data_IF_059914539807
#
_entry.id   IF_059914539807
#
_cell.length_a   1.000
_cell.length_b   1.000
_cell.length_c   1.000
_cell.angle_alpha   90.00
_cell.angle_beta   90.00
_cell.angle_gamma   90.00
#
_symmetry.space_group_name_H-M   'P 1'
#
loop_
_entity.id
_entity.type
_entity.pdbx_description
1 polymer ?
#
# COMPACT_ATOMS: atom_id res chain seq x y z
N UNK A 1 9.99 -1.67 -15.93
CA UNK A 1 9.89 -2.24 -14.77
C UNK A 1 7.93 -2.47 -14.71
N UNK A 2 7.69 -3.80 -14.03
CA UNK A 2 6.23 -3.66 -13.47
C UNK A 2 6.05 -3.53 -11.93
N UNK A 3 5.17 -2.32 -11.06
CA UNK A 3 5.10 -2.04 -10.51
C UNK A 3 3.77 -2.04 -9.82
N UNK A 4 3.48 -2.38 -8.69
CA UNK A 4 2.04 -2.78 -8.14
C UNK A 4 2.28 -2.07 -6.56
N UNK A 5 1.33 -1.20 -6.07
CA UNK A 5 1.27 -0.37 -5.19
C UNK A 5 0.47 -1.02 -4.36
N UNK A 6 0.19 -1.40 -2.89
CA UNK A 6 -0.35 -2.77 -2.60
C UNK A 6 -0.33 -1.43 -0.87
N UNK A 7 -1.18 -2.35 -0.01
CA UNK A 7 -1.06 -1.82 1.69
C UNK A 7 -2.05 -0.91 2.08
N UNK A 8 -2.64 0.10 1.20
CA UNK A 8 -3.78 0.74 1.63
C UNK A 8 -5.03 0.67 1.16
N UNK A 9 -6.39 0.81 1.86
CA UNK A 9 -6.98 0.52 1.21
C UNK A 9 -7.86 2.18 1.36
N UNK A 10 -8.90 2.34 0.17
CA UNK A 10 -9.70 3.51 -0.33
C UNK A 10 -8.64 4.44 -1.26
N UNK A 11 -7.51 3.64 -1.71
CA UNK A 11 -6.50 4.35 -2.63
C UNK A 11 -7.10 4.22 -4.00
N UNK A 12 -6.87 5.35 -4.74
CA UNK A 12 -6.70 6.87 -4.49
C UNK A 12 -7.64 7.34 -4.00
N UNK A 13 -8.80 7.14 -4.00
CA UNK A 13 -10.49 7.59 -3.54
C UNK A 13 -10.45 8.76 -1.91
N UNK A 14 -9.73 8.09 -0.69
CA UNK A 14 -9.67 8.55 0.23
C UNK A 14 -8.76 10.20 0.66
N UNK A 15 -8.60 10.68 -0.68
CA UNK A 15 -7.99 12.23 -0.12
C UNK A 15 -6.66 12.32 0.95
N UNK A 16 -6.27 11.51 1.12
CA UNK A 16 -5.32 11.57 2.66
C UNK A 16 -3.72 11.71 1.85
N UNK A 17 -3.22 12.53 2.75
CA UNK A 17 -1.65 13.11 1.74
C UNK A 17 -0.73 11.92 1.61
N UNK A 18 -0.76 10.19 1.84
CA UNK A 18 -0.31 9.08 1.79
C UNK A 18 -1.10 8.63 0.04
N UNK A 19 -2.06 9.62 -0.09
CA UNK A 19 -2.86 9.39 -1.76
C UNK A 19 -2.42 9.95 -2.80
N UNK A 20 -2.33 11.09 -2.38
CA UNK A 20 -1.45 11.67 -3.58
C UNK A 20 -0.15 12.04 -3.56
N UNK A 21 0.36 11.52 -2.41
CA UNK A 21 2.07 10.95 -2.87
C UNK A 21 2.06 9.68 -3.56
N UNK A 22 1.58 9.05 -3.21
CA UNK A 22 1.49 7.56 -4.08
C UNK A 22 1.02 7.99 -5.64
N UNK A 23 -0.10 8.76 -6.15
CA UNK A 23 -0.51 9.41 -7.28
C UNK A 23 0.93 10.14 -7.89
N UNK A 24 1.79 10.83 -7.26
CA UNK A 24 2.70 11.38 -8.28
C UNK A 24 3.79 10.58 -8.25
N UNK A 25 4.22 9.24 -7.46
CA UNK A 25 5.10 7.85 -7.93
C UNK A 25 4.03 7.15 -8.93
N UNK A 26 2.92 7.24 -9.31
CA UNK A 26 2.47 6.58 -10.50
C UNK A 26 2.52 7.13 -11.63
N UNK A 27 2.35 8.66 -11.23
CA UNK A 27 2.14 9.11 -13.01
C UNK A 27 3.97 9.77 -13.01
N UNK A 28 4.75 9.42 -12.22
CA UNK A 28 6.56 9.72 -12.58
C UNK A 28 6.74 8.32 -13.06
N UNK A 29 5.87 7.41 -12.60
CA UNK A 29 6.76 5.84 -13.25
C UNK A 29 6.07 5.59 -14.45
N UNK A 30 5.02 5.81 -15.32
CA UNK A 30 4.28 5.79 -15.88
C UNK A 30 4.96 6.57 -17.39
N UNK A 31 5.24 8.28 -16.19
CA UNK A 31 5.98 8.90 -17.64
C UNK A 31 7.21 8.26 -17.71
N UNK A 32 7.65 7.25 -17.21
CA UNK A 32 9.35 6.89 -17.39
C UNK A 32 9.01 5.91 -18.00
N UNK A 33 8.02 5.36 -18.97
CA UNK A 33 7.55 4.07 -19.45
C UNK A 33 7.38 3.09 -18.66
N UNK A 34 6.79 3.11 -17.45
CA UNK A 34 7.01 1.82 -16.48
C UNK A 34 5.62 1.68 -16.69
N UNK A 35 5.19 0.03 -15.95
CA UNK A 35 3.79 -0.17 -16.14
C UNK A 35 3.17 -0.57 -14.22
N UNK A 36 2.45 0.38 -14.22
CA UNK A 36 2.30 1.02 -12.73
C UNK A 36 0.46 0.28 -12.74
N UNK A 37 0.18 -0.89 -11.45
CA UNK A 37 -1.11 -0.87 -11.27
C UNK A 37 -1.37 -0.68 -9.46
N UNK A 38 -2.19 -0.23 -9.42
CA UNK A 38 -2.81 0.30 -8.01
C UNK A 38 -4.03 -0.92 -7.60
N UNK A 39 -3.20 -1.32 -6.74
CA UNK A 39 -3.95 -2.79 -6.08
C UNK A 39 -5.22 -2.10 -4.92
N UNK A 40 -6.17 -1.96 -4.66
CA UNK A 40 -6.56 -1.47 -3.72
C UNK A 40 -7.72 -2.25 -3.17
N UNK A 41 -7.44 -2.70 -1.90
CA UNK A 41 -8.06 -3.45 -1.13
C UNK A 41 -9.61 -3.21 -1.14
N UNK A 42 -10.00 -2.30 -0.97
CA UNK A 42 -11.31 -2.15 -0.96
C UNK A 42 -11.95 -0.41 -1.53
N UNK A 43 -12.56 -0.27 -2.47
CA UNK A 43 -13.32 1.13 -3.03
C UNK A 43 -13.75 1.92 -1.69
N UNK A 44 -13.29 3.20 -1.57
CA UNK A 44 -13.67 3.80 -0.58
C UNK A 44 -15.53 3.93 -0.64
N UNK A 45 -16.00 3.92 0.81
CA UNK A 45 -17.56 4.03 1.11
C UNK A 45 -18.27 5.13 0.18
N UNK A 46 -17.51 6.01 -0.61
CA UNK A 46 -18.39 6.79 -1.63
C UNK A 46 -16.93 7.27 -2.52
N UNK A 47 -16.73 6.86 -3.69
CA UNK A 47 -15.68 7.26 -4.36
C UNK A 47 -16.33 8.73 -4.90
N UNK A 48 -15.96 9.67 -4.69
CA UNK A 48 -16.14 10.52 -5.86
C UNK A 48 -15.28 10.77 -6.86
N UNK A 49 -15.41 9.48 -7.87
CA UNK A 49 -14.99 9.39 -9.18
C UNK A 49 -14.55 10.69 -10.17
N UNK A 50 -15.42 11.38 -9.54
CA UNK A 50 -15.33 12.69 -11.03
C UNK A 50 -14.28 13.50 -10.58
N UNK A 51 -13.77 13.72 -9.51
CA UNK A 51 -12.78 14.58 -8.78
C UNK A 51 -11.32 13.86 -9.01
N UNK A 52 -11.20 12.74 -8.55
CA UNK A 52 -10.10 12.31 -8.56
C UNK A 52 -9.30 11.78 -9.93
N UNK A 53 -10.68 11.02 -10.48
CA UNK A 53 -10.09 10.55 -12.24
C UNK A 53 -9.18 11.76 -12.76
N UNK A 54 -9.38 13.28 -12.41
CA UNK A 54 -8.64 14.34 -13.27
C UNK A 54 -6.81 14.00 -12.67
N UNK A 55 -6.56 13.69 -11.82
CA UNK A 55 -5.29 13.59 -11.90
C UNK A 55 -4.41 12.02 -11.62
N UNK A 56 -5.00 10.93 -11.98
CA UNK A 56 -4.50 9.94 -12.50
C UNK A 56 -4.07 10.18 -13.92
N UNK A 57 -3.44 9.32 -14.10
CA UNK A 57 -2.66 9.31 -15.69
C UNK A 57 -3.23 7.81 -16.15
N UNK A 58 -4.09 7.85 -17.34
CA UNK A 58 -4.95 6.83 -17.55
C UNK A 58 -4.06 5.88 -18.02
N UNK A 59 -2.63 5.54 -17.92
CA UNK A 59 -1.80 4.37 -17.93
C UNK A 59 -2.13 3.65 -16.64
N UNK A 60 -2.24 4.34 -15.41
CA UNK A 60 -2.19 3.92 -13.86
C UNK A 60 -3.45 2.68 -13.85
N UNK A 61 -3.32 1.71 -14.09
CA UNK A 61 -4.10 0.84 -14.22
C UNK A 61 -4.57 0.68 -12.47
N UNK A 62 -5.83 0.99 -11.89
CA UNK A 62 -6.94 0.46 -10.68
C UNK A 62 -7.35 -0.80 -10.59
N UNK A 63 -7.07 -1.31 -9.78
CA UNK A 63 -7.46 -2.93 -9.58
C UNK A 63 -8.24 -2.70 -8.09
N UNK A 64 -9.63 -2.64 -8.12
CA UNK A 64 -10.68 -2.76 -7.20
C UNK A 64 -10.79 -4.49 -6.63
N UNK A 65 -10.36 -4.67 -5.36
CA UNK A 65 -10.92 -6.24 -4.65
C UNK A 65 -11.56 -6.40 -4.23
N UNK A 66 -12.47 -5.28 -3.80
CA UNK A 66 -14.16 -5.59 -3.00
C UNK A 66 -14.47 -4.31 -3.10
N UNK A 67 -15.76 -4.09 -3.15
CA UNK A 67 -16.43 -3.02 -3.52
C UNK A 67 -17.51 -3.10 -2.15
N UNK A 68 -17.44 -2.12 -1.04
CA UNK A 68 -18.06 -2.33 0.45
C UNK A 68 -19.29 -1.22 0.45
N UNK A 69 -19.52 -1.04 -0.72
CA UNK A 69 -21.19 -0.04 -1.19
C UNK A 69 -22.50 -1.13 -0.86
N UNK A 70 -23.30 -0.28 0.40
CA UNK A 70 -24.26 -1.12 0.55
C UNK A 70 -24.05 -2.52 1.75
N UNK A 71 -22.70 -2.46 1.92
CA UNK A 71 -23.03 -3.71 2.88
C UNK A 71 -23.13 -3.55 4.37
N UNK A 72 -23.70 -4.73 5.29
CA UNK A 72 -23.53 -4.73 6.48
C UNK A 72 -22.41 -4.91 7.30
N UNK A 73 -22.10 -3.83 8.17
CA UNK A 73 -21.32 -3.72 9.16
C UNK A 73 -20.91 -5.16 10.03
N UNK A 74 -21.13 -6.22 9.98
CA UNK A 74 -21.07 -7.17 10.14
C UNK A 74 -20.27 -8.06 9.30
N UNK A 75 -20.93 -8.07 8.11
CA UNK A 75 -20.42 -8.59 6.82
C UNK A 75 -19.23 -7.84 6.50
N UNK A 76 -18.89 -6.63 6.70
CA UNK A 76 -18.01 -5.98 6.29
C UNK A 76 -16.94 -6.50 6.88
N UNK A 77 -16.04 -6.82 8.12
CA UNK A 77 -15.27 -7.59 8.96
C UNK A 77 -14.94 -9.10 8.12
N UNK A 78 -16.24 -9.89 7.83
CA UNK A 78 -15.59 -11.10 6.84
C UNK A 78 -15.01 -10.93 5.98
N UNK A 79 -15.61 -10.23 5.15
CA UNK A 79 -15.37 -9.29 3.88
C UNK A 79 -13.69 -8.48 4.01
N UNK A 80 -13.48 -8.05 4.89
CA UNK A 80 -11.83 -7.45 5.15
C UNK A 80 -10.94 -8.64 5.41
N UNK A 81 -11.09 -9.69 6.12
CA UNK A 81 -10.46 -11.04 5.83
C UNK A 81 -10.53 -11.79 4.44
N UNK A 82 -11.35 -12.26 3.97
CA UNK A 82 -11.44 -12.50 2.69
C UNK A 82 -10.79 -11.74 1.45
N UNK A 83 -10.31 -10.54 1.56
CA UNK A 83 -9.70 -9.35 0.76
C UNK A 83 -8.61 -9.88 1.17
N UNK A 84 -7.96 -10.36 2.46
CA UNK A 84 -6.15 -10.47 2.36
C UNK A 84 -6.26 -11.45 1.64
N UNK A 85 -6.82 -12.62 1.88
CA UNK A 85 -6.77 -14.35 0.80
C UNK A 85 -6.69 -13.59 -0.71
N UNK A 86 -7.94 -12.91 -1.03
CA UNK A 86 -7.75 -12.42 -2.46
C UNK A 86 -6.79 -11.90 -2.90
N UNK A 87 -6.58 -11.35 -2.25
CA UNK A 87 -5.30 -9.93 -2.70
C UNK A 87 -4.32 -11.07 -2.66
N UNK A 88 -3.86 -12.05 -1.76
CA UNK A 88 -2.57 -12.80 -2.08
C UNK A 88 -2.78 -13.66 -3.70
N UNK A 89 -3.75 -14.34 -3.61
CA UNK A 89 -4.05 -14.98 -4.95
C UNK A 89 -3.75 -14.10 -5.92
N UNK A 90 -4.70 -12.75 -6.07
CA UNK A 90 -4.62 -12.08 -7.32
C UNK A 90 -2.90 -11.39 -7.45
N UNK A 91 -2.04 -10.89 -6.33
CA UNK A 91 -0.76 -10.83 -6.75
C UNK A 91 -0.12 -12.06 -7.18
N UNK A 92 -0.19 -13.04 -7.20
CA UNK A 92 0.44 -14.82 -7.56
C UNK A 92 -0.21 -14.46 -9.26
N UNK A 93 -1.46 -14.02 -9.49
CA UNK A 93 -2.15 -14.33 -10.67
C UNK A 93 -1.54 -13.33 -11.75
N UNK A 94 -1.32 -11.73 -11.10
CA UNK A 94 -1.25 -10.69 -11.85
C UNK A 94 0.47 -11.06 -12.20
N UNK A 95 1.24 -11.69 -11.38
CA UNK A 95 2.78 -11.52 -11.52
C UNK A 95 3.14 -12.99 -12.68
N UNK A 96 2.44 -13.79 -12.69
CA UNK A 96 1.89 -14.70 -13.93
C UNK A 96 1.64 -14.28 -15.49
N UNK A 97 0.76 -13.34 -15.22
CA UNK A 97 0.50 -12.26 -16.40
C UNK A 97 1.39 -11.40 -17.14
N UNK A 98 2.51 -11.17 -15.70
CA UNK A 98 3.48 -10.06 -16.05
C UNK A 98 4.44 -9.64 -15.01
N UNK A 99 5.43 -10.05 -14.98
CA UNK A 99 6.20 -10.74 -14.13
C UNK A 99 6.24 -8.89 -12.74
N UNK A 100 6.14 -8.95 -11.55
CA UNK A 100 5.65 -7.72 -10.57
C UNK A 100 7.27 -7.56 -10.48
N UNK A 101 7.74 -6.91 -10.70
CA UNK A 101 9.52 -6.62 -10.36
C UNK A 101 9.34 -5.96 -9.14
N UNK A 102 8.52 -4.85 -8.34
CA UNK A 102 8.30 -4.26 -7.20
C UNK A 102 7.32 -4.12 -6.49
N UNK A 103 7.12 -4.37 -5.54
CA UNK A 103 5.56 -3.99 -4.73
C UNK A 103 6.37 -2.90 -3.96
N UNK A 104 5.26 -1.75 -4.23
CA UNK A 104 5.58 -0.39 -3.33
C UNK A 104 4.24 -0.74 -1.83
N UNK A 105 5.02 -0.80 -0.83
CA UNK A 105 4.23 -1.32 0.33
C UNK A 105 3.88 -0.18 1.07
N UNK A 106 2.61 0.71 1.09
CA UNK A 106 2.20 2.03 2.03
C UNK A 106 0.99 1.23 2.73
N UNK A 107 1.69 0.86 3.98
CA UNK A 107 0.69 0.45 5.54
C UNK A 107 1.40 0.77 6.90
N UNK A 108 0.35 1.19 7.37
CA UNK A 108 0.45 1.80 8.98
C UNK A 108 0.98 0.74 10.25
N UNK A 109 0.50 -0.61 9.58
CA UNK A 109 0.47 -1.91 10.21
C UNK A 109 1.94 -2.92 10.15
N UNK A 110 2.68 -3.82 11.26
CA UNK A 110 3.72 -4.36 10.76
C UNK A 110 3.43 -5.87 10.67
N UNK A 111 2.23 -5.96 10.54
CA UNK A 111 1.35 -7.39 9.95
C UNK A 111 1.50 -7.13 8.25
N UNK A 112 0.65 -6.29 8.18
CA UNK A 112 0.52 -5.85 6.73
C UNK A 112 2.16 -5.91 5.99
N UNK A 113 2.97 -5.51 6.58
CA UNK A 113 4.75 -4.87 5.83
C UNK A 113 4.69 -6.69 5.80
N UNK A 114 4.97 -7.64 7.12
CA UNK A 114 5.45 -8.86 7.23
C UNK A 114 4.95 -9.44 5.69
N UNK A 115 3.58 -9.58 6.18
CA UNK A 115 2.10 -10.01 4.92
C UNK A 115 2.61 -9.97 3.23
N UNK A 116 3.43 -8.71 3.18
CA UNK A 116 3.92 -8.35 1.42
C UNK A 116 4.86 -8.88 1.08
N UNK A 117 6.01 -8.71 2.56
CA UNK A 117 7.45 -9.53 2.25
C UNK A 117 6.87 -11.61 2.21
N UNK A 118 6.25 -11.76 1.98
CA UNK A 118 6.00 -13.01 2.38
C UNK A 118 5.26 -13.55 1.08
N UNK A 119 4.27 -12.39 0.61
CA UNK A 119 4.06 -12.42 -0.95
C UNK A 119 5.28 -11.93 -1.92
N UNK A 120 5.71 -11.13 -1.51
CA UNK A 120 6.84 -10.75 -2.67
C UNK A 120 8.10 -11.74 -3.09
N UNK A 121 8.54 -12.49 -1.72
CA UNK A 121 8.93 -13.84 -1.35
C UNK A 121 8.37 -15.35 -2.21
N UNK A 122 7.42 -15.13 -2.10
CA UNK A 122 6.92 -15.97 -3.06
C UNK A 122 6.74 -16.18 -4.70
N UNK A 123 6.54 -14.29 -5.22
CA UNK A 123 7.18 -14.49 -6.32
C UNK A 123 7.85 -13.67 -6.98
N UNK A 124 8.87 -13.54 -6.28
CA UNK A 124 10.78 -12.84 -6.39
C UNK A 124 10.70 -11.42 -6.89
N UNK A 125 9.39 -10.64 -6.01
CA UNK A 125 9.66 -9.14 -6.68
C UNK A 125 10.13 -8.38 -5.29
N UNK A 126 10.46 -7.28 -5.37
CA UNK A 126 11.65 -6.15 -4.61
C UNK A 126 10.36 -5.49 -3.77
N UNK A 127 10.77 -5.42 -2.53
CA UNK A 127 9.81 -4.57 -1.49
C UNK A 127 10.70 -3.17 -1.26
N UNK A 128 9.55 -2.23 -1.89
CA UNK A 128 10.21 -0.94 -1.57
C UNK A 128 8.65 -0.18 -0.70
N UNK A 129 9.36 -0.38 0.53
CA UNK A 129 8.08 0.60 1.84
C UNK A 129 7.98 2.05 1.66
N UNK A 130 7.06 2.12 2.43
CA UNK A 130 6.83 3.82 2.61
C UNK A 130 6.27 4.60 3.58
N UNK A 131 8.07 4.58 4.09
CA UNK A 131 8.35 4.68 5.53
C UNK A 131 7.19 6.63 5.89
N UNK A 132 6.00 6.85 5.84
CA UNK A 132 6.01 8.09 6.67
C UNK A 132 5.84 8.19 8.01
N UNK A 133 6.90 8.38 8.67
CA UNK A 133 7.63 8.93 9.80
C UNK A 133 7.75 7.88 11.48
N UNK A 134 8.82 8.30 12.19
CA UNK A 134 8.82 7.24 13.03
C UNK A 134 7.01 7.33 13.81
N UNK A 135 6.88 6.45 13.70
CA UNK A 135 5.56 5.90 14.64
C UNK A 135 5.67 5.83 16.26
N UNK A 136 6.48 5.99 16.70
CA UNK A 136 7.11 5.63 18.08
C UNK A 136 6.90 7.18 18.85
N UNK A 137 7.24 8.12 17.82
CA UNK A 137 7.25 9.46 18.17
C UNK A 137 6.38 10.24 18.72
N UNK A 138 4.77 9.52 18.44
CA UNK A 138 3.92 9.98 18.30
C UNK A 138 3.49 9.74 19.38
N UNK A 139 2.77 10.82 20.70
CA UNK A 139 2.68 10.87 21.99
C UNK A 139 1.12 9.40 21.60
N UNK A 140 1.59 8.21 22.06
CA UNK A 140 0.21 7.16 21.49
C UNK A 140 -0.23 6.92 23.08
N UNK A 141 -1.77 7.01 22.71
CA UNK A 141 -2.37 6.70 24.19
C UNK A 141 -2.88 4.84 24.19
N UNK A 142 -2.19 4.17 22.91
CA UNK A 142 -2.60 2.80 23.05
C UNK A 142 -1.36 1.73 23.20
N UNK A 143 -1.48 0.83 24.09
CA UNK A 143 -1.03 -0.56 24.01
C UNK A 143 -0.35 -1.11 22.69
N UNK A 144 -1.50 -1.36 21.72
CA UNK A 144 -1.20 -1.69 20.23
C UNK A 144 -0.37 -0.81 19.61
N UNK A 145 -0.92 0.42 19.55
CA UNK A 145 0.39 1.46 18.74
C UNK A 145 1.64 1.37 19.39
N UNK A 146 2.08 1.54 20.21
CA UNK A 146 3.48 1.10 20.99
C UNK A 146 3.98 -0.04 20.22
N UNK A 147 3.36 -1.16 20.36
CA UNK A 147 3.81 -2.55 20.23
C UNK A 147 4.39 -2.32 18.24
N UNK A 148 3.35 -1.79 17.91
CA UNK A 148 3.52 -2.11 16.35
C UNK A 148 4.69 -1.15 15.78
N UNK A 149 4.76 0.28 16.57
CA UNK A 149 5.59 1.66 16.45
C UNK A 149 7.33 0.51 16.64
N UNK A 150 7.08 0.01 17.47
CA UNK A 150 8.56 -0.63 18.28
C UNK A 150 8.93 -1.99 17.16
N UNK A 151 7.56 -2.49 16.62
CA UNK A 151 7.89 -3.84 15.73
C UNK A 151 7.99 -2.86 14.51
N UNK A 152 7.72 -1.88 13.89
CA UNK A 152 7.77 -1.21 12.72
C UNK A 152 9.76 -0.75 12.62
N UNK A 153 9.54 0.01 13.70
CA UNK A 153 11.26 0.66 13.91
C UNK A 153 12.38 -0.45 14.32
N UNK A 154 12.38 -1.46 14.69
CA UNK A 154 13.02 -2.18 15.20
C UNK A 154 13.21 -3.66 13.95
N UNK A 155 12.49 -4.30 13.46
CA UNK A 155 11.80 -5.15 12.66
C UNK A 155 11.86 -4.85 11.27
N UNK A 156 10.82 -3.82 10.93
CA UNK A 156 10.07 -3.30 9.15
C UNK A 156 11.44 -3.69 8.59
N UNK A 157 12.48 -3.02 9.06
CA UNK A 157 13.66 -2.33 8.04
C UNK A 157 14.74 -3.71 7.75
N UNK A 158 14.73 -5.15 8.17
CA UNK A 158 15.14 -6.19 7.65
C UNK A 158 14.47 -6.77 6.99
N UNK A 159 12.94 -6.37 6.49
CA UNK A 159 11.99 -7.13 5.71
C UNK A 159 12.16 -6.58 3.94
N UNK A 160 12.04 -5.09 3.77
CA UNK A 160 12.11 -4.36 2.61
C UNK A 160 13.67 -4.81 2.24
N UNK A 161 13.70 -4.19 0.88
CA UNK A 161 14.64 -3.97 -0.11
C UNK A 161 15.30 -2.57 -0.41
N UNK A 162 13.99 -1.59 -0.31
CA UNK A 162 14.20 -0.38 0.03
C UNK A 162 13.16 0.50 0.86
N UNK A 163 13.51 1.78 1.23
CA UNK A 163 12.49 2.40 1.81
C UNK A 163 12.61 3.95 1.22
N UNK A 164 11.08 4.26 1.23
CA UNK A 164 11.12 5.71 0.27
C UNK A 164 10.69 6.74 2.13
N UNK A 165 11.49 7.58 2.66
CA UNK A 165 11.44 8.16 3.26
C UNK A 165 11.29 10.06 3.34
N UNK A 166 10.65 10.29 4.63
CA UNK A 166 9.83 11.65 4.37
C UNK A 166 11.33 12.22 4.96
N UNK A 167 11.53 13.98 4.69
CA UNK A 167 13.04 15.01 5.38
C UNK A 167 13.34 14.68 6.35
N UNK A 168 12.40 14.57 7.13
CA UNK A 168 12.68 14.63 8.56
C UNK A 168 12.87 13.28 9.38
N UNK A 169 13.11 12.20 8.92
CA UNK A 169 13.97 10.87 9.15
C UNK A 169 15.44 11.40 8.56
N UNK A 170 15.68 11.88 7.87
CA UNK A 170 17.34 12.34 7.25
C UNK A 170 17.89 13.20 8.05
N UNK A 171 17.40 14.65 8.72
CA UNK A 171 17.49 15.31 9.87
C UNK A 171 18.36 14.64 10.64
N UNK A 172 17.61 14.18 11.51
CA UNK A 172 17.53 13.28 12.99
C UNK A 172 18.92 12.38 12.87
N UNK A 173 19.86 12.31 12.15
CA UNK A 173 20.81 11.36 11.44
C UNK A 173 22.18 11.98 10.85
N UNK A 174 22.07 13.19 10.88
CA UNK A 174 23.45 14.18 10.71
C UNK A 174 23.61 14.79 11.70
#
# INVERSE_FOLDING_TARGET
MNIVFVGLSGVPYARRAIDTRLLSFANLFTSSNHDVVILNRYSALKPNWEYDAQFIDDRVSVIELCNLKGIPKCMSKFLLIYTIIIEFWKLIFLNKKKKIDVLHVASGHFIDIFYYVIIARCIGAKVVYHYCEYRSSFKSRNVYHRINGKLINCYAPKFWDGAICISHFLVSKT
#
